data_IF_016737434375
#
_entry.id   IF_016737434375
#
_cell.length_a   1.000
_cell.length_b   1.000
_cell.length_c   1.000
_cell.angle_alpha   90.00
_cell.angle_beta   90.00
_cell.angle_gamma   90.00
#
_symmetry.space_group_name_H-M   'P 1'
#
loop_
_entity.id
_entity.type
_entity.pdbx_description
1 polymer ?
#
# COMPACT_ATOMS: atom_id res chain seq x y z
N UNK A 1 36.53 15.92 20.60
CA UNK A 1 36.47 14.69 20.30
C UNK A 1 36.17 14.01 18.79
N UNK A 2 36.64 13.12 18.42
CA UNK A 2 36.54 12.29 17.13
C UNK A 2 35.21 11.51 17.46
N UNK A 3 33.88 11.15 16.53
CA UNK A 3 33.19 10.32 16.70
C UNK A 3 32.83 9.63 15.06
N UNK A 4 33.54 7.92 15.90
CA UNK A 4 33.50 7.08 14.52
C UNK A 4 32.23 6.51 14.30
N UNK A 5 31.75 6.98 12.88
CA UNK A 5 30.60 6.50 12.18
C UNK A 5 30.35 5.24 11.95
N UNK A 6 30.19 4.63 12.55
CA UNK A 6 29.89 2.71 11.97
C UNK A 6 28.69 2.60 10.65
N UNK A 7 29.73 2.42 9.43
CA UNK A 7 28.53 2.01 8.87
C UNK A 7 28.06 0.80 8.72
N UNK A 8 27.22 0.06 9.02
CA UNK A 8 26.57 -0.57 8.46
C UNK A 8 25.88 -1.58 7.40
N UNK A 9 26.55 -2.15 6.42
CA UNK A 9 25.90 -2.60 4.99
C UNK A 9 24.59 -3.77 5.24
N UNK A 10 23.59 -3.55 4.87
CA UNK A 10 23.12 -4.39 4.80
C UNK A 10 22.44 -5.28 3.39
N UNK A 11 23.17 -5.95 3.17
CA UNK A 11 22.97 -6.97 2.25
C UNK A 11 21.89 -7.66 1.76
N UNK A 12 20.93 -7.73 0.93
CA UNK A 12 19.56 -8.06 0.67
C UNK A 12 20.02 -9.01 -0.59
N UNK A 13 19.79 -10.39 0.19
CA UNK A 13 19.89 -11.93 -0.75
C UNK A 13 19.24 -12.86 -0.07
N UNK A 14 18.11 -12.63 -1.24
CA UNK A 14 17.26 -13.40 -1.60
C UNK A 14 17.25 -15.01 -1.33
N UNK A 15 16.72 -15.75 -0.43
CA UNK A 15 17.23 -16.93 -0.21
C UNK A 15 16.51 -17.77 0.23
N UNK A 16 15.43 -18.38 -0.81
CA UNK A 16 14.41 -19.50 -0.95
C UNK A 16 14.84 -20.38 0.16
N UNK A 17 13.58 -20.40 1.31
CA UNK A 17 13.92 -21.39 2.59
C UNK A 17 12.49 -22.08 2.15
N UNK A 18 13.11 -23.30 1.07
CA UNK A 18 11.97 -24.64 1.39
C UNK A 18 11.70 -25.15 2.35
N UNK A 19 10.37 -24.39 3.22
CA UNK A 19 9.93 -24.87 4.85
C UNK A 19 9.00 -26.18 4.66
N UNK A 20 9.31 -27.57 4.43
CA UNK A 20 8.55 -28.47 4.01
C UNK A 20 7.40 -28.31 5.59
N UNK A 21 6.59 -27.23 5.55
CA UNK A 21 5.23 -27.82 7.02
C UNK A 21 5.03 -29.21 6.97
N UNK A 22 5.38 -29.92 8.04
CA UNK A 22 4.96 -31.51 8.03
C UNK A 22 3.23 -31.14 8.12
N UNK A 23 2.38 -31.14 7.44
CA UNK A 23 1.58 -31.00 7.44
C UNK A 23 1.11 -32.38 8.87
N UNK A 24 0.45 -31.77 9.70
CA UNK A 24 -0.05 -32.73 10.70
C UNK A 24 -1.58 -32.84 10.26
N UNK A 25 -1.50 -34.12 9.79
CA UNK A 25 -3.04 -34.68 9.62
C UNK A 25 -3.79 -34.83 10.60
N UNK A 26 -4.41 -34.00 11.16
CA UNK A 26 -5.61 -34.84 12.30
C UNK A 26 -5.92 -35.29 11.28
N UNK A 27 -5.95 -36.77 11.21
CA UNK A 27 -7.20 -38.21 10.78
C UNK A 27 -7.38 -38.15 12.38
N UNK A 28 -8.93 -37.50 12.06
CA UNK A 28 -10.07 -37.86 13.09
C UNK A 28 -10.34 -39.60 12.35
N UNK A 29 -9.88 -40.34 12.54
CA UNK A 29 -10.22 -41.89 12.83
C UNK A 29 -11.72 -41.62 12.80
N UNK A 30 -12.87 -41.64 12.14
CA UNK A 30 -13.75 -41.79 12.18
C UNK A 30 -14.06 -43.20 13.02
N UNK A 31 -14.29 -43.42 14.13
CA UNK A 31 -14.67 -44.45 14.66
C UNK A 31 -16.31 -44.80 15.13
N UNK A 32 -16.47 -44.92 13.68
CA UNK A 32 -18.16 -45.60 13.42
C UNK A 32 -18.15 -46.26 14.88
N UNK A 33 -19.32 -46.42 15.49
CA UNK A 33 -19.54 -47.77 16.57
C UNK A 33 -19.78 -49.14 15.68
N UNK A 34 -18.83 -49.73 16.58
CA UNK A 34 -19.24 -51.22 15.65
C UNK A 34 -20.19 -51.70 16.40
N UNK A 35 -21.38 -52.41 16.30
CA UNK A 35 -22.47 -53.17 16.64
C UNK A 35 -21.56 -53.98 17.36
N UNK A 36 -21.84 -54.17 18.49
CA UNK A 36 -21.24 -56.00 19.12
C UNK A 36 -22.20 -57.27 18.46
N UNK A 37 -21.86 -57.91 17.37
CA UNK A 37 -22.08 -58.78 16.62
C UNK A 37 -21.91 -60.06 17.77
N UNK A 38 -22.82 -60.80 18.18
CA UNK A 38 -22.65 -62.10 19.06
C UNK A 38 -22.29 -61.96 20.41
N UNK A 39 -23.61 -62.00 21.27
CA UNK A 39 -23.93 -62.91 22.49
C UNK A 39 -24.97 -64.02 22.26
N UNK A 40 -24.83 -64.96 22.03
CA UNK A 40 -25.00 -66.24 21.64
C UNK A 40 -26.28 -66.19 22.85
N UNK A 41 -27.46 -66.68 22.32
CA UNK A 41 -28.81 -67.41 22.94
C UNK A 41 -28.51 -68.27 24.05
N UNK A 42 -30.00 -67.43 24.53
CA UNK A 42 -30.26 -67.97 26.31
C UNK A 42 -29.88 -67.57 27.17
N UNK A 43 -30.79 -66.48 27.55
CA UNK A 43 -30.58 -65.93 28.85
C UNK A 43 -32.02 -65.15 28.86
N UNK A 44 -33.06 -65.88 29.06
CA UNK A 44 -34.20 -65.52 29.58
C UNK A 44 -34.20 -64.02 30.23
N UNK A 45 -34.10 -62.72 29.41
CA UNK A 45 -34.31 -61.29 31.01
C UNK A 45 -34.93 -61.98 31.79
N UNK A 46 -34.74 -62.04 33.59
CA UNK A 46 -35.47 -62.06 34.48
C UNK A 46 -36.80 -61.55 35.06
N UNK A 47 -36.86 -60.73 33.81
CA UNK A 47 -37.89 -59.67 33.66
C UNK A 47 -39.22 -60.71 33.28
N UNK A 48 -39.02 -60.96 31.94
CA UNK A 48 -39.51 -61.35 31.28
C UNK A 48 -40.93 -62.66 31.88
N UNK A 49 -39.15 -63.48 32.37
CA UNK A 49 -40.27 -64.77 33.32
C UNK A 49 -40.77 -64.24 34.27
N UNK A 50 -40.51 -63.22 35.29
CA UNK A 50 -41.32 -62.86 36.15
C UNK A 50 -42.57 -62.52 35.48
N UNK A 51 -42.77 -61.49 34.61
CA UNK A 51 -43.92 -61.16 34.07
C UNK A 51 -45.24 -62.39 33.72
N UNK A 52 -44.53 -63.11 32.71
CA UNK A 52 -44.81 -64.68 32.45
C UNK A 52 -45.74 -65.51 33.41
N UNK A 53 -44.99 -65.75 34.88
CA UNK A 53 -44.99 -66.36 36.16
C UNK A 53 -46.48 -65.95 36.98
N UNK A 54 -46.28 -64.76 36.80
CA UNK A 54 -47.62 -63.36 38.17
C UNK A 54 -48.46 -63.62 37.01
N UNK A 55 -49.05 -64.81 36.84
CA UNK A 55 -50.65 -64.81 36.62
C UNK A 55 -51.72 -63.66 37.64
N UNK A 56 -52.44 -62.44 36.78
CA UNK A 56 -53.20 -62.04 37.89
C UNK A 56 -53.12 -60.51 37.69
N UNK A 57 -53.93 -59.23 38.75
CA UNK A 57 -54.29 -58.16 39.37
C UNK A 57 -52.51 -57.74 39.55
N UNK A 58 -51.60 -58.60 40.38
CA UNK A 58 -50.50 -58.27 40.67
C UNK A 58 -49.32 -57.55 39.57
N UNK A 59 -49.63 -58.34 38.54
CA UNK A 59 -48.60 -58.10 37.09
C UNK A 59 -49.21 -56.55 36.34
N UNK A 60 -50.96 -56.03 36.96
CA UNK A 60 -51.11 -55.27 36.22
C UNK A 60 -50.97 -53.87 37.02
N UNK A 61 -50.98 -53.93 38.51
CA UNK A 61 -50.22 -53.04 39.11
C UNK A 61 -49.07 -52.61 39.29
N UNK A 62 -47.97 -53.74 38.90
CA UNK A 62 -46.68 -53.39 38.49
C UNK A 62 -46.24 -52.45 37.40
N UNK A 63 -47.43 -53.08 36.25
CA UNK A 63 -47.17 -52.14 35.08
C UNK A 63 -47.64 -50.76 34.78
N UNK A 64 -48.78 -50.55 35.62
CA UNK A 64 -49.57 -48.96 35.90
C UNK A 64 -48.51 -48.48 36.91
N UNK A 65 -47.59 -49.23 37.71
CA UNK A 65 -46.49 -48.32 38.74
C UNK A 65 -45.71 -47.54 37.43
N UNK A 66 -45.13 -48.39 36.62
CA UNK A 66 -44.36 -48.14 36.32
C UNK A 66 -44.84 -46.99 34.66
N UNK A 67 -46.12 -47.35 33.99
CA UNK A 67 -46.81 -46.08 33.44
C UNK A 67 -46.66 -45.19 33.76
N UNK A 68 -47.48 -44.76 35.38
CA UNK A 68 -47.09 -43.76 35.55
C UNK A 68 -45.65 -42.91 36.12
N UNK A 69 -44.83 -43.65 36.51
CA UNK A 69 -43.62 -42.97 36.56
C UNK A 69 -43.19 -42.78 34.78
N UNK A 70 -43.10 -43.45 33.84
CA UNK A 70 -42.67 -42.82 32.77
C UNK A 70 -43.55 -41.58 32.03
N UNK A 71 -44.92 -41.90 32.69
CA UNK A 71 -45.75 -40.44 32.06
C UNK A 71 -45.64 -39.35 33.00
N UNK A 72 -44.77 -39.06 34.17
CA UNK A 72 -44.15 -38.21 35.32
C UNK A 72 -43.39 -37.80 34.54
N UNK A 73 -42.01 -38.53 34.07
CA UNK A 73 -40.86 -38.23 33.02
C UNK A 73 -41.10 -37.83 31.72
N UNK A 74 -42.58 -38.20 30.85
CA UNK A 74 -42.48 -37.34 29.99
C UNK A 74 -43.02 -36.33 29.99
N UNK A 75 -43.94 -35.83 31.17
CA UNK A 75 -44.41 -34.21 31.21
C UNK A 75 -42.76 -33.63 32.05
N UNK A 76 -41.83 -33.98 32.75
CA UNK A 76 -40.90 -33.35 32.75
C UNK A 76 -40.13 -33.24 31.78
N UNK A 77 -40.14 -33.92 30.80
CA UNK A 77 -38.83 -33.90 29.46
C UNK A 77 -39.96 -33.10 28.75
N UNK A 78 -41.43 -33.06 29.00
CA UNK A 78 -41.58 -31.80 27.64
C UNK A 78 -41.43 -30.23 28.90
N UNK A 79 -41.39 -30.12 30.03
CA UNK A 79 -41.60 -29.22 30.24
C UNK A 79 -39.91 -28.70 30.50
N UNK A 80 -38.75 -29.23 30.72
CA UNK A 80 -37.97 -28.83 29.99
C UNK A 80 -36.86 -28.84 28.71
N UNK A 81 -38.20 -29.62 27.61
CA UNK A 81 -37.90 -29.30 26.16
C UNK A 81 -38.31 -28.09 25.83
N UNK A 82 -39.74 -27.31 26.54
CA UNK A 82 -40.00 -25.60 26.17
C UNK A 82 -39.10 -25.22 26.71
N UNK A 83 -38.62 -24.97 28.17
CA UNK A 83 -37.99 -24.08 28.52
C UNK A 83 -36.34 -24.01 27.48
N UNK A 84 -36.09 -25.02 26.94
CA UNK A 84 -34.68 -24.62 26.54
C UNK A 84 -35.18 -24.67 24.74
N UNK A 85 -36.46 -24.58 24.44
CA UNK A 85 -37.11 -24.18 22.77
C UNK A 85 -36.84 -22.35 23.14
N UNK A 86 -37.71 -21.89 24.35
CA UNK A 86 -37.19 -20.38 25.07
C UNK A 86 -36.11 -19.59 24.69
N UNK A 87 -35.03 -20.35 25.55
CA UNK A 87 -33.82 -20.30 25.70
C UNK A 87 -33.24 -20.27 24.42
N UNK A 88 -33.28 -21.15 22.98
CA UNK A 88 -32.51 -21.02 22.25
C UNK A 88 -33.41 -19.78 20.97
N UNK A 89 -34.80 -19.16 21.28
CA UNK A 89 -34.96 -18.49 20.59
C UNK A 89 -34.67 -17.13 21.46
N UNK A 90 -34.06 -16.75 22.90
CA UNK A 90 -33.68 -15.37 23.12
C UNK A 90 -32.30 -15.50 22.47
N UNK A 91 -31.81 -16.51 22.61
CA UNK A 91 -30.01 -16.89 21.65
C UNK A 91 -30.20 -16.55 20.43
N UNK A 92 -31.43 -17.11 19.49
CA UNK A 92 -31.08 -16.95 18.03
C UNK A 92 -31.54 -15.02 17.74
N UNK A 93 -32.36 -14.57 18.45
CA UNK A 93 -32.47 -12.69 18.64
C UNK A 93 -31.42 -12.24 19.07
N UNK A 94 -30.55 -12.84 19.63
CA UNK A 94 -29.02 -11.96 20.11
C UNK A 94 -28.08 -12.36 18.85
N UNK A 95 -28.34 -13.51 17.96
CA UNK A 95 -27.34 -14.06 17.14
C UNK A 95 -27.79 -12.91 16.09
N UNK A 96 -29.37 -12.72 15.78
CA UNK A 96 -29.56 -11.58 14.74
C UNK A 96 -29.04 -10.53 15.02
N UNK A 97 -29.21 -9.86 16.59
CA UNK A 97 -28.73 -8.63 16.73
C UNK A 97 -27.40 -8.13 16.26
N UNK A 98 -26.25 -9.45 16.51
CA UNK A 98 -24.95 -9.72 16.32
C UNK A 98 -24.50 -9.15 14.55
N UNK A 99 -25.25 -10.31 13.94
CA UNK A 99 -25.08 -10.26 12.48
C UNK A 99 -25.64 -8.89 11.89
N UNK A 100 -26.82 -8.19 12.16
CA UNK A 100 -26.85 -6.57 11.74
C UNK A 100 -25.81 -6.10 12.28
N UNK A 101 -24.94 -5.89 13.33
CA UNK A 101 -23.98 -4.91 13.84
C UNK A 101 -23.04 -5.33 13.16
N UNK A 102 -22.60 -6.89 12.59
CA UNK A 102 -21.42 -7.22 11.88
C UNK A 102 -21.94 -6.54 10.09
N UNK A 103 -22.78 -6.65 9.78
CA UNK A 103 -23.45 -6.42 8.45
C UNK A 103 -22.72 -4.05 8.77
N UNK A 104 -23.60 -4.11 9.65
CA UNK A 104 -23.23 -2.21 10.21
C UNK A 104 -21.50 -1.98 10.08
N UNK A 105 -21.18 -2.99 10.50
CA UNK A 105 -19.39 -2.65 10.48
C UNK A 105 -19.10 -3.27 9.59
N UNK A 106 -19.31 -3.87 8.38
CA UNK A 106 -18.84 -4.37 6.95
C UNK A 106 -19.12 -3.02 6.14
N UNK A 107 -20.43 -2.22 6.07
CA UNK A 107 -20.39 -1.10 5.41
C UNK A 107 -19.67 -0.13 5.41
N UNK A 108 -19.32 0.19 7.19
CA UNK A 108 -18.78 1.61 7.27
C UNK A 108 -16.93 0.90 6.75
N UNK A 109 -16.70 -0.39 6.97
CA UNK A 109 -15.46 -0.77 6.43
C UNK A 109 -15.29 0.12 4.60
N UNK A 110 -16.43 -0.62 3.83
CA UNK A 110 -16.32 -0.23 2.59
C UNK A 110 -16.39 1.17 2.47
N UNK A 111 -16.96 1.91 3.02
CA UNK A 111 -17.02 3.27 2.71
C UNK A 111 -15.93 4.03 3.40
N UNK A 112 -15.34 3.90 4.48
CA UNK A 112 -13.91 4.05 4.81
C UNK A 112 -12.77 3.70 4.00
N UNK A 113 -13.02 2.20 3.09
CA UNK A 113 -11.81 2.25 1.84
C UNK A 113 -12.28 2.96 0.86
N UNK A 114 -13.15 3.30 0.81
CA UNK A 114 -13.48 4.62 -0.63
C UNK A 114 -13.29 5.63 -0.30
N UNK A 115 -13.27 6.24 0.64
CA UNK A 115 -12.90 7.90 1.41
C UNK A 115 -11.19 7.75 1.23
N UNK A 116 -10.29 6.47 1.67
CA UNK A 116 -9.22 6.42 1.85
C UNK A 116 -8.71 6.84 0.09
N UNK A 117 -9.35 6.24 -0.56
CA UNK A 117 -8.62 5.51 -2.12
C UNK A 117 -9.26 7.40 -2.68
N UNK A 118 -9.90 8.01 -2.04
CA UNK A 118 -10.64 9.24 -2.92
C UNK A 118 -9.46 10.24 -2.12
N UNK A 119 -9.17 10.18 -1.20
CA UNK A 119 -7.58 11.07 -0.40
C UNK A 119 -6.83 10.66 -1.40
N UNK A 120 -6.34 9.71 -1.08
CA UNK A 120 -4.93 9.20 -2.11
C UNK A 120 -5.00 9.80 -3.50
N UNK A 121 -6.10 9.79 -4.31
CA UNK A 121 -6.47 10.61 -5.77
C UNK A 121 -6.24 11.72 -5.44
N UNK A 122 -6.52 12.40 -4.64
CA UNK A 122 -6.61 14.18 -4.09
C UNK A 122 -5.53 14.63 -4.06
N UNK A 123 -4.14 13.49 -3.03
CA UNK A 123 -3.07 13.69 -2.75
C UNK A 123 -2.21 13.85 -4.18
N UNK A 124 -2.80 12.35 -4.91
CA UNK A 124 -1.73 12.45 -6.23
C UNK A 124 -1.79 13.35 -7.03
N UNK A 125 -3.45 13.93 -7.08
CA UNK A 125 -3.26 15.62 -7.83
C UNK A 125 -2.81 16.45 -7.50
N UNK A 126 -2.72 16.85 -6.13
CA UNK A 126 -1.81 18.07 -5.68
C UNK A 126 -0.45 17.77 -5.95
N UNK A 127 0.21 16.41 -6.14
CA UNK A 127 1.94 16.36 -5.99
C UNK A 127 2.34 16.23 -7.67
N UNK A 128 1.45 16.07 -8.66
CA UNK A 128 1.50 16.07 -9.63
C UNK A 128 1.30 17.76 -10.06
N UNK A 129 0.39 18.08 -9.52
CA UNK A 129 0.57 20.00 -9.51
C UNK A 129 1.45 20.78 -8.89
N UNK A 130 2.15 20.33 -7.83
CA UNK A 130 3.64 20.65 -7.16
C UNK A 130 4.68 20.29 -8.29
N UNK A 131 4.64 19.35 -8.79
CA UNK A 131 5.48 18.78 -10.03
C UNK A 131 5.74 19.72 -11.04
N UNK A 132 4.89 19.99 -11.47
CA UNK A 132 4.70 20.96 -12.34
C UNK A 132 4.96 22.36 -12.42
N UNK A 133 4.30 22.53 -11.39
CA UNK A 133 5.15 23.52 -10.53
C UNK A 133 6.33 23.91 -10.95
N UNK A 134 7.14 23.03 -10.07
CA UNK A 134 8.37 22.81 -9.99
C UNK A 134 8.94 22.67 -11.12
N UNK A 135 9.18 22.52 -12.17
CA UNK A 135 9.04 21.81 -13.16
C UNK A 135 9.40 23.35 -13.98
N UNK A 136 8.23 24.09 -14.01
CA UNK A 136 8.67 25.35 -14.41
C UNK A 136 9.49 26.48 -13.44
N UNK A 137 9.97 26.40 -12.61
CA UNK A 137 10.45 27.41 -11.89
C UNK A 137 11.73 27.30 -12.60
N UNK A 138 12.57 26.41 -12.61
CA UNK A 138 13.65 26.60 -13.74
C UNK A 138 13.84 27.60 -14.70
N UNK A 139 13.03 27.21 -15.44
CA UNK A 139 12.82 27.81 -16.72
C UNK A 139 12.73 29.84 -16.44
N UNK A 140 11.53 30.04 -15.15
CA UNK A 140 11.07 31.30 -14.92
C UNK A 140 12.98 31.72 -14.59
N UNK A 141 13.62 31.11 -13.66
CA UNK A 141 14.80 31.56 -12.53
C UNK A 141 15.37 32.18 -13.28
N UNK A 142 15.91 31.18 -15.31
CA UNK A 142 16.82 31.40 -15.92
C UNK A 142 16.55 32.33 -16.56
N UNK A 143 15.39 32.56 -16.86
CA UNK A 143 14.46 33.67 -17.60
C UNK A 143 15.04 35.05 -16.86
N UNK A 144 14.58 35.19 -15.63
CA UNK A 144 15.03 36.28 -14.71
C UNK A 144 16.21 36.39 -14.76
N UNK A 145 17.10 35.61 -14.80
CA UNK A 145 18.71 35.53 -14.65
C UNK A 145 19.55 36.40 -15.55
N UNK A 146 18.90 35.66 -16.73
CA UNK A 146 19.30 36.34 -18.51
C UNK A 146 18.62 37.65 -18.50
N UNK A 147 17.36 38.09 -17.79
CA UNK A 147 17.25 39.10 -17.92
C UNK A 147 17.70 40.30 -17.05
N UNK A 148 18.63 39.90 -16.51
CA UNK A 148 19.04 40.91 -14.91
C UNK A 148 20.06 41.76 -15.80
N UNK A 149 20.39 43.14 -14.72
CA UNK A 149 21.44 43.92 -15.77
C UNK A 149 22.81 43.49 -15.52
N UNK A 150 22.74 42.59 -14.21
CA UNK A 150 24.52 42.16 -13.96
C UNK A 150 24.56 41.22 -14.73
N UNK A 151 23.69 40.26 -15.54
CA UNK A 151 23.85 39.38 -16.52
C UNK A 151 24.22 39.66 -17.85
N UNK A 152 23.60 41.21 -18.43
CA UNK A 152 23.88 41.81 -19.16
C UNK A 152 25.09 43.07 -19.47
N UNK A 153 25.43 43.25 -18.21
CA UNK A 153 27.02 43.61 -18.01
C UNK A 153 28.24 42.87 -18.25
N UNK A 154 27.67 41.67 -17.57
CA UNK A 154 28.80 40.14 -17.43
C UNK A 154 28.89 40.26 -19.29
N UNK A 155 27.90 40.22 -19.81
CA UNK A 155 28.10 39.95 -21.25
C UNK A 155 29.21 40.53 -21.64
N UNK A 156 28.82 42.21 -21.85
CA UNK A 156 29.43 43.30 -21.87
C UNK A 156 30.59 43.32 -21.67
N UNK A 157 31.20 42.95 -20.42
CA UNK A 157 32.39 42.56 -20.07
C UNK A 157 33.44 42.14 -20.75
N UNK A 158 32.66 40.76 -20.95
CA UNK A 158 33.07 38.94 -21.53
C UNK A 158 33.41 39.73 -22.83
N UNK A 159 32.33 40.11 -23.65
CA UNK A 159 32.82 40.69 -25.13
C UNK A 159 34.19 41.51 -25.38
N UNK A 160 34.10 42.66 -24.32
CA UNK A 160 35.06 43.46 -24.35
C UNK A 160 36.54 42.39 -24.47
N UNK A 161 37.14 41.89 -23.35
CA UNK A 161 37.77 41.04 -22.93
C UNK A 161 38.50 40.36 -24.27
N UNK A 162 37.16 39.01 -24.55
CA UNK A 162 37.87 38.23 -26.08
C UNK A 162 38.22 38.84 -27.05
N UNK A 163 37.23 40.01 -27.26
CA UNK A 163 37.70 41.37 -28.33
C UNK A 163 39.38 41.78 -28.13
N UNK A 164 39.20 42.22 -27.37
CA UNK A 164 40.66 42.92 -27.12
C UNK A 164 42.25 41.30 -27.03
N UNK A 165 41.67 40.21 -26.73
CA UNK A 165 42.16 39.13 -26.75
C UNK A 165 43.26 38.84 -28.13
N UNK A 166 41.72 38.36 -28.93
CA UNK A 166 41.53 38.29 -30.18
C UNK A 166 42.77 39.54 -31.27
N UNK A 167 42.32 40.61 -30.64
CA UNK A 167 43.21 41.90 -31.26
C UNK A 167 44.89 41.77 -31.04
N UNK A 168 45.15 41.80 -29.67
CA UNK A 168 46.36 41.50 -29.48
C UNK A 168 46.93 40.17 -30.23
N UNK A 169 46.44 38.98 -30.45
CA UNK A 169 47.41 37.81 -31.46
C UNK A 169 47.06 38.46 -32.85
N UNK A 170 45.90 39.17 -33.09
CA UNK A 170 46.35 39.51 -34.78
C UNK A 170 47.39 40.53 -34.89
N UNK A 171 47.48 41.44 -34.27
CA UNK A 171 47.96 42.42 -33.36
C UNK A 171 49.39 41.74 -34.17
N UNK A 172 50.17 40.57 -32.97
CA UNK A 172 51.41 40.07 -32.62
C UNK A 172 51.42 39.19 -34.09
N UNK A 173 50.26 38.72 -34.94
CA UNK A 173 50.74 38.25 -36.25
C UNK A 173 51.01 38.42 -37.31
N UNK A 174 50.55 40.24 -37.20
CA UNK A 174 50.35 41.06 -38.39
C UNK A 174 51.96 41.64 -38.13
N UNK A 175 52.25 41.90 -37.22
CA UNK A 175 53.66 42.76 -36.79
C UNK A 175 54.59 41.55 -37.43
N UNK A 176 54.71 40.45 -37.06
CA UNK A 176 55.75 39.05 -37.41
C UNK A 176 55.43 38.88 -39.05
N UNK A 177 54.44 39.31 -39.55
CA UNK A 177 54.38 39.57 -41.08
C UNK A 177 54.69 40.47 -41.76
N UNK A 178 54.77 41.42 -41.17
CA UNK A 178 54.82 43.08 -41.74
C UNK A 178 55.70 43.58 -40.72
N UNK A 179 57.07 43.13 -40.58
CA UNK A 179 57.79 44.39 -39.65
C UNK A 179 57.72 45.87 -39.36
N UNK A 180 57.68 46.07 -40.92
CA UNK A 180 57.91 47.61 -41.47
C UNK A 180 57.13 48.36 -41.34
N UNK A 181 55.49 48.15 -41.11
CA UNK A 181 54.42 48.57 -41.25
C UNK A 181 54.05 49.29 -39.82
N UNK A 182 53.89 50.47 -40.06
CA UNK A 182 53.51 51.09 -38.56
C UNK A 182 52.29 50.90 -38.46
N UNK A 183 51.78 50.68 -37.28
CA UNK A 183 50.08 50.08 -36.98
C UNK A 183 49.48 51.07 -35.63
N UNK A 184 49.48 52.32 -35.69
CA UNK A 184 48.12 53.50 -34.56
C UNK A 184 47.85 52.07 -33.56
N UNK A 185 48.62 52.36 -32.73
CA UNK A 185 48.43 51.72 -31.51
C UNK A 185 46.97 52.04 -30.79
N UNK A 186 45.95 52.79 -30.72
CA UNK A 186 45.16 52.79 -29.39
C UNK A 186 43.87 52.65 -30.34
N UNK A 187 43.24 51.78 -30.30
CA UNK A 187 41.97 51.52 -31.01
C UNK A 187 41.37 50.91 -29.45
N UNK A 188 41.99 51.40 -28.67
CA UNK A 188 40.65 51.00 -27.43
C UNK A 188 41.15 52.10 -26.44
N UNK A 189 41.02 53.29 -26.98
CA UNK A 189 40.73 54.52 -26.52
C UNK A 189 39.29 54.47 -27.28
N UNK A 190 38.06 54.60 -26.19
CA UNK A 190 36.70 54.31 -26.86
C UNK A 190 36.36 55.81 -27.80
N UNK A 191 36.06 55.99 -29.03
CA UNK A 191 35.84 57.06 -29.64
C UNK A 191 34.40 57.57 -29.32
N UNK A 192 34.07 58.32 -28.95
CA UNK A 192 32.59 58.88 -28.94
C UNK A 192 31.98 58.62 -29.85
N UNK A 193 32.27 58.28 -31.29
CA UNK A 193 31.41 57.67 -32.22
C UNK A 193 31.32 56.17 -32.09
N UNK A 194 31.94 55.34 -31.30
CA UNK A 194 31.55 53.92 -31.31
C UNK A 194 30.63 54.22 -29.84
N UNK A 195 30.83 54.69 -28.66
CA UNK A 195 29.17 54.75 -27.87
C UNK A 195 27.90 55.23 -28.69
N UNK A 196 28.16 55.58 -29.50
CA UNK A 196 26.63 55.59 -30.29
C UNK A 196 26.30 54.58 -31.83
N UNK A 197 26.98 53.55 -31.72
CA UNK A 197 26.71 52.49 -32.04
C UNK A 197 25.99 51.52 -31.15
N UNK A 198 24.63 51.23 -31.48
CA UNK A 198 23.80 50.72 -30.76
C UNK A 198 24.30 49.04 -30.65
N UNK A 199 24.59 48.44 -30.07
CA UNK A 199 24.77 47.12 -29.87
C UNK A 199 23.96 46.56 -29.82
N UNK A 200 23.01 45.83 -30.70
CA UNK A 200 21.82 44.86 -30.02
C UNK A 200 21.72 44.28 -29.02
N UNK A 201 20.98 44.30 -28.28
CA UNK A 201 20.47 43.51 -26.71
C UNK A 201 19.86 42.72 -26.80
N UNK A 202 19.36 42.44 -27.98
CA UNK A 202 18.53 40.50 -28.05
C UNK A 202 19.03 40.21 -29.24
N UNK A 203 19.73 38.82 -29.10
CA UNK A 203 20.20 37.71 -30.28
C UNK A 203 18.91 37.02 -30.41
N UNK A 204 18.12 36.82 -30.86
CA UNK A 204 17.12 35.50 -31.00
C UNK A 204 17.88 34.11 -31.02
N UNK A 205 18.29 33.65 -30.44
CA UNK A 205 19.28 32.18 -30.88
C UNK A 205 18.18 31.30 -31.18
N UNK A 206 17.65 29.96 -31.90
CA UNK A 206 17.23 29.83 -32.49
C UNK A 206 17.25 28.32 -31.54
N UNK A 207 16.49 28.10 -30.43
CA UNK A 207 16.91 27.29 -29.65
C UNK A 207 15.76 26.20 -29.95
N UNK A 208 15.10 26.21 -31.45
CA UNK A 208 14.43 24.38 -32.27
C UNK A 208 15.12 23.50 -31.89
N UNK A 209 14.42 22.31 -31.27
CA UNK A 209 14.95 21.05 -31.28
C UNK A 209 15.17 20.47 -32.19
N UNK A 210 16.72 19.86 -32.79
CA UNK A 210 16.70 19.04 -34.14
C UNK A 210 15.82 18.49 -34.31
N UNK A 211 15.50 18.22 -35.22
CA UNK A 211 14.43 17.12 -36.12
C UNK A 211 15.42 15.40 -35.74
N UNK A 212 14.85 14.34 -35.44
CA UNK A 212 14.62 13.39 -35.03
C UNK A 212 15.44 12.52 -36.34
N UNK A 213 16.02 11.63 -36.36
CA UNK A 213 16.30 11.19 -37.68
C UNK A 213 15.74 9.72 -38.31
#
# INVERSE_FOLDING_TARGET
MKVLTRKHKFRVGEGESHSRSKGKELAASSEEPEAPAGSEEGGASPVHDRLRSMGGPEAIAEAEERASGVREELEKIKGEKAEELLRREASEKELQAVRGHLGDAQQLLKEARTRARRMDDELLQAVKDLESTRAELPGQAIARYKGSLCFKEGLKRMGRVTYEYGYRVALARFRARYPNADVEEDMFTIHPEDDLAPMERQQDFDDSVPPEP
#
